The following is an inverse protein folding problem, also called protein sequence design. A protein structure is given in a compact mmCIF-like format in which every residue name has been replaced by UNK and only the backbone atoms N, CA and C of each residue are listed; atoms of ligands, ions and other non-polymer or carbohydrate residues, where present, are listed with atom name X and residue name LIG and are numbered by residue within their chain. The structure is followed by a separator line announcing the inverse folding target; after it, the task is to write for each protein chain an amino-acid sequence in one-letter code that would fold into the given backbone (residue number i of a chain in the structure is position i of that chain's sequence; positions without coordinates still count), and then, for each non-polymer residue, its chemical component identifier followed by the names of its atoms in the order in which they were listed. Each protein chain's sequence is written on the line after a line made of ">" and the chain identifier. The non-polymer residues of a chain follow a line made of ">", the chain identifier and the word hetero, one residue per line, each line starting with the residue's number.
data_IF_164376934015
#
_entry.id   IF_164376934015
#
_cell.length_a   1.000
_cell.length_b   1.000
_cell.length_c   1.000
_cell.angle_alpha   90.00
_cell.angle_beta   90.00
_cell.angle_gamma   90.00
#
_symmetry.space_group_name_H-M   'P 1'
#
loop_
_entity.id
_entity.type
_entity.pdbx_description
1 polymer ?
#
# COMPACT_ATOMS: atom_id res chain seq x y z
N UNK A 1 -1.34 -3.25 -16.19
CA UNK A 1 -1.85 -2.58 -15.22
C UNK A 1 -1.12 -1.68 -14.74
N UNK A 2 -0.93 -0.24 -14.05
CA UNK A 2 0.07 0.48 -13.84
C UNK A 2 0.96 0.10 -12.66
N UNK A 3 0.08 -0.90 -12.07
CA UNK A 3 0.80 -1.79 -10.70
C UNK A 3 2.05 -2.46 -10.87
N UNK A 4 1.78 -3.13 -12.42
CA UNK A 4 3.03 -4.34 -12.88
C UNK A 4 4.33 -3.61 -14.01
N UNK A 5 4.01 -1.99 -14.18
CA UNK A 5 5.16 -1.27 -14.76
C UNK A 5 6.05 -0.74 -13.39
N UNK A 6 4.85 -0.16 -12.33
CA UNK A 6 5.76 -0.17 -10.80
C UNK A 6 6.37 -1.08 -10.20
N UNK A 7 6.11 -2.38 -10.80
CA UNK A 7 6.85 -3.61 -9.73
C UNK A 7 7.90 -3.74 -10.52
N UNK A 8 8.09 -3.55 -11.98
CA UNK A 8 9.26 -4.09 -12.96
C UNK A 8 10.23 -3.06 -12.19
N UNK A 9 9.70 -1.83 -12.59
CA UNK A 9 10.75 -0.64 -12.09
C UNK A 9 11.09 -0.54 -10.43
N UNK A 10 10.71 -1.01 -9.44
CA UNK A 10 10.86 -1.02 -8.06
C UNK A 10 11.94 -2.37 -8.26
N UNK A 11 12.03 -3.61 -9.10
CA UNK A 11 12.48 -4.43 -9.11
C UNK A 11 13.88 -4.37 -9.56
N UNK A 12 14.27 -3.66 -10.74
CA UNK A 12 15.27 -2.91 -11.39
C UNK A 12 16.04 -1.80 -10.68
N UNK A 13 15.14 -1.13 -9.90
CA UNK A 13 15.78 -0.33 -8.88
C UNK A 13 16.69 -1.02 -7.82
N UNK A 14 16.06 -1.70 -6.94
CA UNK A 14 16.20 -2.38 -5.80
C UNK A 14 17.39 -3.43 -6.47
N UNK A 15 17.60 -3.55 -7.53
CA UNK A 15 19.24 -4.24 -7.65
C UNK A 15 20.27 -3.61 -7.61
N UNK A 16 20.38 -2.13 -7.76
CA UNK A 16 21.16 -1.42 -7.44
C UNK A 16 21.24 -0.45 -6.54
N UNK A 17 20.43 -0.46 -5.68
CA UNK A 17 20.55 0.37 -4.35
C UNK A 17 19.86 -0.28 -3.45
N UNK A 18 19.55 0.40 -1.99
CA UNK A 18 18.65 -0.64 -0.72
C UNK A 18 17.39 -0.22 -1.48
N UNK A 19 16.57 -0.71 -1.20
CA UNK A 19 15.06 -0.63 -1.00
C UNK A 19 14.44 0.33 -0.41
N UNK A 20 14.98 0.42 0.94
CA UNK A 20 13.87 2.20 1.45
C UNK A 20 14.89 3.29 0.58
N UNK A 21 16.04 3.46 0.37
CA UNK A 21 16.53 4.87 -0.38
C UNK A 21 16.24 4.69 -1.88
N UNK A 22 15.14 3.35 -2.71
CA UNK A 22 14.90 3.60 -3.81
C UNK A 22 13.42 4.09 -4.07
N UNK A 23 12.59 3.59 -2.84
CA UNK A 23 11.22 3.45 -2.19
C UNK A 23 11.39 5.45 -2.04
N UNK A 24 11.85 5.81 -1.24
CA UNK A 24 12.02 7.03 -0.61
C UNK A 24 11.84 8.09 -1.53
N UNK A 25 12.79 7.92 -2.57
CA UNK A 25 13.29 8.64 -3.95
C UNK A 25 11.88 8.94 -4.85
N UNK A 26 11.08 7.60 -5.15
CA UNK A 26 9.49 7.63 -5.68
C UNK A 26 8.59 8.32 -5.03
N UNK A 27 8.65 7.99 -3.34
CA UNK A 27 7.92 9.14 -2.30
C UNK A 27 8.05 10.23 -2.69
N UNK A 28 9.29 10.89 -2.72
CA UNK A 28 9.69 12.30 -3.13
C UNK A 28 9.15 12.65 -3.99
N UNK A 29 9.53 11.51 -5.30
CA UNK A 29 9.00 12.18 -6.53
C UNK A 29 7.54 12.51 -6.55
N UNK A 30 6.67 11.63 -6.38
CA UNK A 30 5.25 12.13 -6.31
C UNK A 30 4.16 13.04 -5.40
N UNK A 31 5.04 13.31 -4.33
CA UNK A 31 4.74 14.19 -3.31
C UNK A 31 5.34 15.82 -4.27
N UNK A 32 6.33 15.86 -4.73
CA UNK A 32 6.39 16.85 -5.56
C UNK A 32 5.69 17.23 -6.73
N UNK A 33 5.03 16.20 -7.45
CA UNK A 33 4.15 16.14 -8.25
C UNK A 33 2.39 16.36 -7.90
N UNK A 34 2.51 16.46 -6.90
CA UNK A 34 1.10 16.52 -6.53
C UNK A 34 1.07 17.70 -5.65
N UNK A 35 2.32 18.43 -5.11
CA UNK A 35 2.66 19.94 -4.69
C UNK A 35 2.56 20.88 -5.87
N UNK A 36 2.88 20.54 -7.05
CA UNK A 36 3.05 21.45 -8.06
C UNK A 36 1.77 21.64 -9.12
N UNK A 37 0.83 20.08 -8.71
CA UNK A 37 -0.55 20.10 -9.40
C UNK A 37 -1.37 20.72 -8.64
N UNK A 38 -1.16 20.77 -6.86
CA UNK A 38 -2.01 21.32 -6.32
C UNK A 38 -1.30 22.39 -5.84
N UNK A 39 -0.87 23.60 -6.91
CA UNK A 39 -0.91 24.60 -6.48
C UNK A 39 -1.18 25.34 -8.38
N UNK A 40 -1.11 24.91 -8.92
CA UNK A 40 -2.17 24.63 -10.45
C UNK A 40 -4.01 24.84 -10.11
N UNK A 41 -4.27 23.58 -9.15
CA UNK A 41 -5.92 23.70 -8.94
C UNK A 41 -5.72 23.53 -7.46
N UNK A 42 -6.42 24.70 -6.80
CA UNK A 42 -6.23 24.93 -5.38
C UNK A 42 -7.61 24.21 -5.01
N UNK A 43 -7.29 22.88 -4.72
CA UNK A 43 -8.47 21.64 -3.97
C UNK A 43 -9.18 22.49 -2.88
N UNK A 44 -10.07 22.95 -2.61
CA UNK A 44 -11.05 23.90 -1.61
C UNK A 44 -11.11 22.59 -0.41
N UNK A 45 -10.59 21.38 -0.73
CA UNK A 45 -10.70 20.00 0.39
C UNK A 45 -9.30 19.98 1.02
N UNK A 46 -8.75 20.57 0.71
CA UNK A 46 -7.15 20.16 1.21
C UNK A 46 -6.62 21.46 2.15
N UNK A 47 -7.98 22.35 2.13
CA UNK A 47 -7.56 23.59 3.45
C UNK A 47 -8.55 22.59 4.53
N UNK A 48 -9.51 21.95 4.43
CA UNK A 48 -10.30 21.08 5.45
C UNK A 48 -10.08 20.40 6.04
N UNK A 49 -8.84 19.48 5.69
CA UNK A 49 -8.92 18.34 6.64
C UNK A 49 -6.63 17.88 6.43
N UNK A 50 -5.84 19.09 6.78
CA UNK A 50 -4.87 19.08 6.69
C UNK A 50 -4.05 17.89 7.61
N UNK A 51 -4.75 17.71 8.96
CA UNK A 51 -4.56 16.85 9.95
C UNK A 51 -4.35 14.96 9.08
N UNK A 52 -5.82 15.38 8.70
CA UNK A 52 -6.18 13.67 7.97
C UNK A 52 -5.01 13.60 6.81
N UNK A 53 -4.77 14.34 6.15
CA UNK A 53 -3.94 14.08 5.05
C UNK A 53 -2.82 13.70 5.23
N UNK A 54 -2.21 14.67 6.62
CA UNK A 54 -0.84 14.11 7.00
C UNK A 54 -0.70 12.84 7.87
N UNK A 55 -2.22 12.84 8.75
CA UNK A 55 -2.13 10.95 9.06
C UNK A 55 -2.10 10.17 8.52
N UNK A 56 -2.69 10.26 7.38
CA UNK A 56 -2.41 8.89 6.25
C UNK A 56 -0.59 9.23 5.47
N UNK A 57 -0.22 9.86 5.16
CA UNK A 57 0.95 10.11 5.04
C UNK A 57 1.97 9.56 5.88
N UNK A 58 2.17 9.64 7.43
CA UNK A 58 2.95 9.05 8.36
C UNK A 58 2.16 8.06 8.11
N UNK A 59 1.18 7.33 8.13
CA UNK A 59 0.69 5.91 8.24
C UNK A 59 1.28 4.69 7.07
N UNK A 60 1.42 5.64 5.85
CA UNK A 60 2.06 4.98 4.88
C UNK A 60 3.31 4.51 4.58
N UNK A 61 3.93 5.97 5.49
CA UNK A 61 5.44 5.80 5.37
C UNK A 61 6.31 4.90 6.55
N UNK A 62 5.12 4.77 7.60
CA UNK A 62 5.65 3.80 8.72
C UNK A 62 5.20 2.32 8.00
N UNK A 63 4.41 2.15 7.52
CA UNK A 63 3.52 0.77 6.71
C UNK A 63 4.93 0.80 5.76
N UNK A 64 5.24 1.71 4.90
CA UNK A 64 6.02 1.10 3.57
C UNK A 64 7.60 0.87 4.64
N UNK A 65 7.95 1.78 5.45
CA UNK A 65 8.85 1.18 6.01
C UNK A 65 9.42 -0.21 7.14
N UNK A 66 7.96 -0.60 7.71
CA UNK A 66 7.70 -1.89 7.93
C UNK A 66 7.94 -3.00 6.87
N UNK A 67 7.21 -2.65 6.15
CA UNK A 67 7.39 -3.26 4.62
C UNK A 67 8.87 -3.44 4.17
N UNK A 68 9.16 -2.79 4.12
CA UNK A 68 11.10 -2.78 3.73
C UNK A 68 11.54 -3.94 4.57
N UNK A 69 11.59 -3.64 5.56
CA UNK A 69 12.32 -4.50 7.00
C UNK A 69 11.76 -5.84 6.46
N UNK A 70 10.28 -5.80 6.80
CA UNK A 70 9.72 -7.47 6.46
C UNK A 70 10.44 -8.05 5.66
N UNK A 71 10.59 -7.91 3.89
CA UNK A 71 11.17 -8.07 2.83
C UNK A 71 12.72 -8.07 3.08
N UNK A 72 13.31 -7.53 3.84
CA UNK A 72 14.78 -7.64 3.94
C UNK A 72 15.27 -9.14 5.11
N UNK A 73 14.14 -9.11 5.81
CA UNK A 73 14.35 -10.06 7.03
C UNK A 73 13.93 -11.40 6.72
N UNK A 74 12.86 -11.56 5.90
CA UNK A 74 11.84 -12.78 5.78
C UNK A 74 12.24 -12.97 4.24
N UNK A 75 12.51 -14.66 4.16
CA UNK A 75 12.61 -15.45 3.02
C UNK A 75 11.42 -14.96 2.41
N UNK A 76 11.80 -14.56 0.71
CA UNK A 76 10.49 -14.29 0.01
C UNK A 76 9.58 -15.43 -0.28
N UNK A 77 9.79 -16.61 0.10
CA UNK A 77 8.74 -17.88 0.00
C UNK A 77 7.51 -17.27 1.30
N UNK A 78 8.18 -17.02 2.53
CA UNK A 78 7.18 -16.50 3.48
C UNK A 78 6.73 -14.91 3.33
N UNK A 79 7.27 -13.76 2.71
CA UNK A 79 6.41 -12.68 2.31
C UNK A 79 5.42 -13.16 1.46
N UNK A 80 5.65 -13.88 0.19
CA UNK A 80 4.49 -14.07 -0.63
C UNK A 80 3.24 -14.02 -0.76
N UNK A 81 2.84 -15.09 0.30
CA UNK A 81 2.10 -15.14 1.39
C UNK A 81 1.07 -13.89 1.74
N UNK A 82 2.31 -13.36 2.86
CA UNK A 82 2.06 -12.25 3.51
C UNK A 82 1.38 -11.20 3.11
N UNK A 83 1.92 -10.76 1.79
CA UNK A 83 1.50 -10.21 1.00
C UNK A 83 0.24 -9.99 0.29
N UNK A 84 -0.05 -11.41 -0.31
CA UNK A 84 -1.36 -11.89 -1.17
C UNK A 84 -2.61 -11.48 -0.19
N UNK A 85 -2.22 -11.46 1.33
CA UNK A 85 -3.00 -11.05 2.44
C UNK A 85 -3.95 -9.89 2.54
N UNK A 86 -2.79 -9.06 2.04
CA UNK A 86 -3.16 -7.60 2.24
C UNK A 86 -4.58 -7.19 1.85
N UNK A 87 -5.54 -7.58 0.74
CA UNK A 87 -6.49 -7.15 0.67
C UNK A 87 -7.58 -7.72 1.67
N UNK A 88 -7.40 -8.90 2.34
CA UNK A 88 -8.08 -8.97 3.56
C UNK A 88 -8.21 -8.49 4.86
N UNK A 89 -6.47 -8.11 5.12
CA UNK A 89 -6.66 -6.87 6.22
C UNK A 89 -6.96 -5.58 5.91
N UNK A 90 -6.64 -5.00 4.91
CA UNK A 90 -7.36 -4.26 4.44
C UNK A 90 -8.97 -3.84 4.52
N UNK A 91 -9.74 -5.22 4.08
CA UNK A 91 -11.11 -5.41 4.20
C UNK A 91 -11.92 -5.56 5.72
N UNK A 92 -11.16 -6.22 6.76
CA UNK A 92 -11.19 -6.15 8.05
C UNK A 92 -11.32 -4.18 8.49
N UNK A 93 -10.13 -3.94 7.98
CA UNK A 93 -9.52 -2.41 8.45
C UNK A 93 -10.76 -1.30 7.65
N UNK A 94 -11.17 -2.08 6.81
CA UNK A 94 -12.46 -1.14 6.11
C UNK A 94 -13.99 -1.12 6.74
N UNK A 95 -13.91 -2.24 7.39
CA UNK A 95 -15.42 -2.89 7.94
C UNK A 95 -15.15 -2.02 9.76
N UNK A 96 -13.84 -2.28 10.42
CA UNK A 96 -13.72 -1.16 11.39
C UNK A 96 -13.80 0.07 11.50
N UNK A 97 -12.84 0.59 10.89
CA UNK A 97 -12.71 2.46 10.54
C UNK A 97 -13.94 2.82 9.63
N UNK A 98 -14.69 2.35 8.71
CA UNK A 98 -15.32 2.83 8.21
C UNK A 98 -16.79 2.39 8.16
N UNK A 99 -16.75 1.09 9.40
CA UNK A 99 -18.09 0.82 9.82
C UNK A 99 -19.48 -0.18 8.67
N UNK A 100 -18.63 0.00 7.82
CA UNK A 100 -18.99 -0.60 6.34
C UNK A 100 -19.73 -2.47 6.86
N UNK A 101 -21.04 -1.74 6.71
CA UNK A 101 -22.05 -3.50 6.85
C UNK A 101 -21.77 -3.92 5.57
N UNK A 102 -20.93 -5.07 5.56
CA UNK A 102 -20.38 -6.30 4.46
C UNK A 102 -21.56 -7.09 4.02
N UNK A 103 -21.68 -6.96 2.88
CA UNK A 103 -22.77 -7.82 2.02
C UNK A 103 -22.33 -9.32 2.13
N UNK A 104 -23.80 -10.18 2.09
CA UNK A 104 -23.29 -11.68 1.99
C UNK A 104 -22.75 -12.19 0.92
N UNK A 105 -22.24 -11.16 -0.25
CA UNK A 105 -21.67 -11.46 -1.50
C UNK A 105 -19.97 -10.86 -1.31
N UNK A 106 -19.85 -9.95 -0.47
CA UNK A 106 -18.63 -9.36 -0.27
C UNK A 106 -17.92 -10.47 0.64
N UNK A 107 -18.35 -10.95 1.59
CA UNK A 107 -17.92 -12.39 2.93
C UNK A 107 -17.74 -13.36 1.63
N UNK A 108 -18.13 -13.52 1.09
CA UNK A 108 -18.57 -14.91 0.07
C UNK A 108 -16.70 -14.41 -0.86
N UNK A 109 -16.78 -13.49 -1.72
CA UNK A 109 -15.55 -13.05 -2.11
C UNK A 109 -14.01 -12.58 -0.78
N UNK A 110 -14.23 -12.38 0.42
CA UNK A 110 -13.48 -12.35 1.38
C UNK A 110 -13.14 -13.79 1.42
N UNK A 111 -14.14 -15.22 1.29
CA UNK A 111 -13.74 -16.05 1.85
C UNK A 111 -12.71 -16.63 0.72
N UNK A 112 -12.89 -16.36 -0.69
CA UNK A 112 -12.42 -16.98 -2.33
C UNK A 112 -10.96 -15.95 -1.51
N UNK A 113 -10.56 -15.01 -1.15
CA UNK A 113 -9.35 -14.07 -1.31
C UNK A 113 -8.33 -15.53 -0.10
N UNK A 114 -9.29 -14.96 0.81
CA UNK A 114 -8.34 -16.13 2.18
C UNK A 114 -7.54 -17.34 1.64
N UNK A 115 -8.96 -17.75 0.60
CA UNK A 115 -8.57 -19.44 0.13
C UNK A 115 -7.71 -19.29 -0.63
N UNK A 116 -7.77 -18.30 -1.76
CA UNK A 116 -6.68 -18.37 -2.88
C UNK A 116 -4.95 -17.59 -2.20
N UNK A 117 -5.27 -17.18 -0.79
CA UNK A 117 -4.06 -16.97 -0.28
C UNK A 117 -3.32 -18.09 0.16
N UNK A 118 -3.93 -18.95 1.01
CA UNK A 118 -3.71 -19.85 1.57
C UNK A 118 -3.42 -21.12 0.47
N UNK A 119 -3.74 -21.58 -0.92
CA UNK A 119 -3.47 -22.36 -1.93
C UNK A 119 -2.37 -21.67 -2.52
N UNK A 120 -1.84 -20.54 -2.43
CA UNK A 120 -0.36 -19.58 -3.33
C UNK A 120 0.45 -19.74 -1.90
N UNK A 121 0.02 -20.21 -0.72
CA UNK A 121 1.24 -20.14 0.49
C UNK A 121 1.59 -21.58 0.72
N UNK A 122 1.13 -22.56 0.03
CA UNK A 122 1.08 -24.16 0.02
C UNK A 122 2.43 -24.30 -0.65
#
# INVERSE_FOLDING_TARGET
>A
GLWGIFFILVSVGVQNTSWISFVFLLEVVSVLVLFFYAQKEKPDEISKAPGRIMGFGIANAIGLGAYGLAVSTIPTTIAAPIVSALPVVTLILAHIVLRERLGPIQYFGVAIIIGGVVVLSL
#
